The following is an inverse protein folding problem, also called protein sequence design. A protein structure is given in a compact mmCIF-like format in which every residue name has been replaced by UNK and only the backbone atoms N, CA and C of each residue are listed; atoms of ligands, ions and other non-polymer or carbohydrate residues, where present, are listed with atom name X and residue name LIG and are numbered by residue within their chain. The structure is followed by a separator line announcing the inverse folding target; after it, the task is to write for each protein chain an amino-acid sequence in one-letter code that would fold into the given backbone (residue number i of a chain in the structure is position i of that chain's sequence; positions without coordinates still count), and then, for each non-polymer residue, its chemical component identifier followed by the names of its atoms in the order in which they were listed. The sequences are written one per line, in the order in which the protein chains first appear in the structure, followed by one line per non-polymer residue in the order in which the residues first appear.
data_IF_052113262908
#
_entry.id   IF_052113262908
#
_cell.length_a   1.000
_cell.length_b   1.000
_cell.length_c   1.000
_cell.angle_alpha   90.00
_cell.angle_beta   90.00
_cell.angle_gamma   90.00
#
_symmetry.space_group_name_H-M   'P 1'
#
loop_
_entity.id
_entity.type
_entity.pdbx_description
1 polymer ?
#
# COMPACT_ATOMS: atom_id res chain seq x y z
N UNK A 1 -2.18 20.67 -20.96
CA UNK A 1 -3.77 20.92 -21.10
C UNK A 1 -4.21 19.65 -21.36
N UNK A 2 -4.73 18.76 -20.66
CA UNK A 2 -5.42 17.89 -21.01
C UNK A 2 -7.26 18.01 -21.37
N UNK A 3 -7.16 18.14 -22.93
CA UNK A 3 -8.23 18.78 -23.45
C UNK A 3 -9.37 16.59 -22.60
N UNK A 4 -10.42 17.60 -22.30
CA UNK A 4 -11.24 16.40 -21.68
C UNK A 4 -12.01 16.49 -22.63
N UNK A 5 -12.21 15.31 -22.70
CA UNK A 5 -13.55 14.71 -23.88
C UNK A 5 -14.56 14.08 -23.04
N UNK A 6 -15.73 13.93 -23.87
CA UNK A 6 -17.45 13.66 -23.26
C UNK A 6 -17.13 12.83 -22.48
N UNK A 7 -16.21 11.59 -22.61
CA UNK A 7 -16.37 10.18 -21.78
C UNK A 7 -14.47 10.53 -21.11
N UNK A 8 -14.42 10.60 -19.85
CA UNK A 8 -13.34 9.78 -19.50
C UNK A 8 -13.76 8.59 -18.46
N UNK A 9 -12.37 7.76 -18.98
CA UNK A 9 -12.24 6.25 -18.12
C UNK A 9 -11.19 6.70 -17.17
N UNK A 10 -11.48 6.23 -15.89
CA UNK A 10 -10.73 5.85 -14.63
C UNK A 10 -10.62 4.64 -14.25
N UNK A 11 -9.29 4.08 -14.20
CA UNK A 11 -9.18 2.81 -13.98
C UNK A 11 -8.38 2.86 -12.76
N UNK A 12 -8.80 2.19 -11.53
CA UNK A 12 -8.48 2.48 -10.38
C UNK A 12 -8.84 1.27 -9.22
N UNK A 13 -7.86 1.16 -8.26
CA UNK A 13 -7.70 0.32 -7.41
C UNK A 13 -8.68 0.82 -6.24
N UNK A 14 -9.79 -0.21 -5.44
CA UNK A 14 -10.45 0.32 -4.19
C UNK A 14 -9.93 0.91 -3.38
N UNK A 15 -8.67 0.36 -3.34
CA UNK A 15 -7.70 1.27 -2.36
C UNK A 15 -7.43 2.63 -2.48
N UNK A 16 -7.44 3.39 -3.57
CA UNK A 16 -7.40 4.73 -3.58
C UNK A 16 -8.27 5.47 -3.43
N UNK A 17 -9.24 4.99 -3.18
CA UNK A 17 -10.97 5.70 -2.22
C UNK A 17 -10.10 6.69 -1.25
N UNK A 18 -10.47 7.91 -0.53
CA UNK A 18 -10.52 8.22 0.40
C UNK A 18 -11.73 9.06 0.66
N UNK A 19 -12.18 9.29 1.75
CA UNK A 19 -13.63 9.62 1.96
C UNK A 19 -13.47 11.17 1.47
N UNK A 20 -13.20 11.85 1.56
CA UNK A 20 -12.89 13.52 1.37
C UNK A 20 -11.77 14.00 1.30
N UNK A 21 -11.77 15.01 0.42
CA UNK A 21 -10.87 15.51 -0.32
C UNK A 21 -9.66 16.26 0.49
N UNK A 22 -9.45 16.98 1.08
CA UNK A 22 -8.65 17.16 2.23
C UNK A 22 -8.03 16.31 2.51
N UNK A 23 -8.04 14.76 2.63
CA UNK A 23 -7.31 13.39 2.89
C UNK A 23 -6.51 12.90 1.28
N UNK A 24 -7.77 13.57 0.14
CA UNK A 24 -6.72 13.21 -0.89
C UNK A 24 -5.51 14.17 -1.23
N UNK A 25 -5.43 15.52 -0.81
CA UNK A 25 -4.61 16.77 -0.91
C UNK A 25 -3.81 16.42 0.09
N UNK A 26 -3.94 15.85 1.04
CA UNK A 26 -3.13 15.26 2.20
C UNK A 26 -1.85 14.30 1.95
N UNK A 27 -2.53 13.20 0.97
CA UNK A 27 -1.83 12.00 0.31
C UNK A 27 -0.92 12.21 -0.75
N UNK A 28 -1.68 12.92 -1.79
CA UNK A 28 -0.72 13.54 -2.67
C UNK A 28 0.26 14.62 -2.43
N UNK A 29 0.29 15.46 -1.32
CA UNK A 29 1.23 15.96 -1.31
C UNK A 29 2.41 15.29 -0.11
N UNK A 30 2.25 14.50 0.51
CA UNK A 30 2.96 13.30 1.32
C UNK A 30 3.68 12.47 0.26
N UNK A 31 2.96 11.83 -0.36
CA UNK A 31 3.39 10.70 -1.23
C UNK A 31 4.73 11.66 -1.70
N UNK A 32 4.64 12.75 -2.51
CA UNK A 32 5.59 13.35 -3.34
C UNK A 32 7.05 13.58 -2.02
N UNK A 33 6.41 14.34 -1.48
CA UNK A 33 7.50 14.51 -0.52
C UNK A 33 8.62 13.22 0.09
N UNK A 34 7.90 12.68 0.27
CA UNK A 34 8.77 11.41 0.49
C UNK A 34 9.10 10.59 -0.56
N UNK A 35 8.66 10.43 -1.84
CA UNK A 35 8.90 9.73 -3.31
C UNK A 35 10.37 11.08 -3.91
N UNK A 36 10.36 12.08 -3.69
CA UNK A 36 11.33 12.77 -3.86
C UNK A 36 12.56 13.24 -3.26
N UNK A 37 12.21 12.96 -1.55
CA UNK A 37 13.62 13.61 -0.67
C UNK A 37 12.97 15.30 -0.43
N UNK A 38 11.84 15.63 -0.35
CA UNK A 38 12.03 16.93 0.19
C UNK A 38 10.76 17.66 -1.07
N UNK A 39 10.94 17.39 -2.16
CA UNK A 39 9.99 18.24 -2.85
C UNK A 39 8.46 18.00 -3.00
N UNK A 40 7.76 19.09 -2.80
CA UNK A 40 6.32 18.59 -2.81
C UNK A 40 5.72 19.27 -3.96
N UNK A 41 4.72 18.41 -4.68
CA UNK A 41 4.46 18.45 -6.09
C UNK A 41 4.04 19.66 -6.49
N UNK A 42 4.36 20.58 -7.28
CA UNK A 42 4.19 22.11 -7.88
C UNK A 42 2.46 22.10 -7.83
N UNK A 43 2.09 20.78 -8.98
CA UNK A 43 1.17 20.61 -9.98
C UNK A 43 -0.07 19.70 -8.99
N UNK A 44 -0.75 20.05 -9.02
CA UNK A 44 -1.84 18.96 -8.57
C UNK A 44 -3.54 19.46 -8.99
N UNK A 45 -3.98 18.75 -10.40
CA UNK A 45 -5.07 18.89 -10.89
C UNK A 45 -6.37 18.43 -10.19
N UNK A 46 -7.28 19.04 -10.16
CA UNK A 46 -8.75 18.28 -9.06
C UNK A 46 -9.65 18.21 -10.07
N UNK A 47 -9.88 17.20 -11.12
CA UNK A 47 -11.35 17.31 -11.52
C UNK A 47 -12.23 16.77 -10.89
N UNK A 48 -13.47 18.19 -10.74
CA UNK A 48 -14.48 18.03 -10.20
C UNK A 48 -16.10 17.65 -11.33
N UNK A 49 -15.74 16.92 -12.20
CA UNK A 49 -16.86 16.88 -13.43
C UNK A 49 -17.47 17.81 -13.82
N UNK A 50 -18.15 17.84 -14.63
CA UNK A 50 -18.29 19.25 -15.97
C UNK A 50 -18.35 20.67 -16.05
N UNK A 51 -17.24 21.32 -15.99
CA UNK A 51 -17.59 22.69 -15.68
C UNK A 51 -18.63 23.14 -16.71
N UNK A 52 -19.45 23.90 -15.85
CA UNK A 52 -20.33 25.24 -16.61
C UNK A 52 -19.75 26.71 -16.51
N UNK A 53 -19.15 27.29 -17.54
CA UNK A 53 -19.16 28.70 -17.41
C UNK A 53 -20.07 29.13 -18.13
N UNK A 54 -20.75 30.76 -18.25
CA UNK A 54 -21.51 31.42 -18.43
C UNK A 54 -21.37 32.56 -19.05
N UNK A 55 -19.76 32.69 -18.12
CA UNK A 55 -19.23 34.14 -18.08
C UNK A 55 -18.59 34.72 -20.04
N UNK A 56 -19.02 34.13 -20.64
CA UNK A 56 -18.17 34.70 -22.08
C UNK A 56 -19.36 34.40 -22.75
N UNK A 57 -19.94 35.45 -23.34
CA UNK A 57 -21.22 35.98 -24.00
C UNK A 57 -22.25 35.00 -23.72
N UNK A 58 -22.73 34.85 -22.51
CA UNK A 58 -23.59 34.43 -21.98
C UNK A 58 -24.04 32.98 -22.41
N UNK A 59 -23.61 32.41 -23.20
CA UNK A 59 -23.72 30.97 -23.80
C UNK A 59 -22.76 30.13 -22.65
N UNK A 60 -24.04 29.26 -22.52
CA UNK A 60 -22.97 28.08 -21.52
C UNK A 60 -22.82 26.91 -22.39
N UNK A 61 -21.01 27.74 -21.85
CA UNK A 61 -20.40 25.96 -22.32
C UNK A 61 -19.72 25.20 -21.40
N UNK A 62 -20.01 24.35 -22.13
CA UNK A 62 -19.99 22.75 -21.41
C UNK A 62 -18.62 22.18 -21.24
N UNK A 63 -18.10 21.30 -20.83
CA UNK A 63 -16.62 20.47 -20.87
C UNK A 63 -15.68 21.33 -21.17
N UNK A 64 -15.77 22.63 -20.12
CA UNK A 64 -14.22 23.18 -20.46
C UNK A 64 -13.61 22.87 -19.47
N UNK A 65 -13.19 21.79 -18.82
CA UNK A 65 -12.74 21.52 -17.13
C UNK A 65 -12.86 20.28 -16.86
N UNK A 66 -13.79 19.45 -17.48
CA UNK A 66 -14.13 18.18 -17.12
C UNK A 66 -14.97 17.29 -18.17
N UNK A 67 -14.97 16.20 -18.02
CA UNK A 67 -15.84 15.54 -19.04
C UNK A 67 -17.37 15.42 -18.64
N UNK A 68 -18.28 15.23 -19.91
CA UNK A 68 -19.66 15.36 -19.61
C UNK A 68 -20.22 13.83 -18.70
N UNK A 69 -19.11 12.88 -19.11
CA UNK A 69 -19.59 11.42 -18.65
C UNK A 69 -17.80 11.27 -17.71
N UNK A 70 -18.05 10.31 -16.79
CA UNK A 70 -17.02 9.86 -15.94
C UNK A 70 -17.17 8.71 -15.84
N UNK A 71 -16.82 7.94 -16.22
CA UNK A 71 -16.69 5.94 -16.05
C UNK A 71 -15.64 5.01 -15.14
N UNK A 72 -15.80 5.19 -13.40
CA UNK A 72 -14.82 4.87 -12.79
C UNK A 72 -14.94 3.26 -12.65
N UNK A 73 -13.91 2.34 -13.04
CA UNK A 73 -13.83 0.80 -13.33
C UNK A 73 -12.60 0.91 -11.97
N UNK A 74 -13.25 -0.21 -11.04
CA UNK A 74 -13.13 -0.50 -9.78
C UNK A 74 -12.21 -1.69 -9.79
N UNK A 75 -11.01 -2.04 -9.75
CA UNK A 75 -10.39 -3.09 -9.85
C UNK A 75 -9.86 -3.76 -7.89
N UNK A 76 -10.51 -4.81 -8.03
CA UNK A 76 -10.39 -5.66 -6.62
C UNK A 76 -9.28 -6.02 -6.76
N UNK A 77 -7.80 -5.90 -6.45
CA UNK A 77 -6.67 -6.26 -6.56
C UNK A 77 -6.55 -6.88 -5.19
N UNK A 78 -7.41 -7.49 -4.55
CA UNK A 78 -6.90 -8.07 -2.78
C UNK A 78 -6.64 -7.20 -2.09
N UNK A 79 -6.14 -5.83 -2.47
CA UNK A 79 -5.60 -4.52 -1.38
C UNK A 79 -6.93 -4.30 -0.53
N UNK A 80 -8.36 -4.51 -0.78
CA UNK A 80 -9.32 -4.12 -0.35
C UNK A 80 -9.67 -4.99 0.87
N UNK A 81 -8.78 -6.20 1.10
CA UNK A 81 -9.08 -7.27 2.00
C UNK A 81 -7.55 -7.33 3.14
N UNK A 82 -7.08 -6.23 2.11
CA UNK A 82 -5.63 -6.04 3.66
C UNK A 82 -5.79 -5.38 4.52
N UNK A 83 -5.53 -5.49 5.81
CA UNK A 83 -5.71 -5.06 7.26
C UNK A 83 -5.56 -3.51 7.12
N UNK A 84 -6.50 -2.96 7.75
CA UNK A 84 -6.80 -1.34 6.92
C UNK A 84 -5.55 -0.46 7.69
N UNK A 85 -4.60 -0.53 8.33
CA UNK A 85 -3.26 -0.29 8.66
C UNK A 85 -2.53 -0.23 7.78
N UNK A 86 -2.41 -1.46 6.47
CA UNK A 86 -1.44 -1.79 5.34
C UNK A 86 -2.03 -0.58 4.59
N UNK A 87 -3.31 0.01 4.32
CA UNK A 87 -3.54 1.06 3.22
C UNK A 87 -3.48 2.06 3.45
N UNK A 88 -2.70 2.17 4.70
CA UNK A 88 -2.19 3.64 4.83
C UNK A 88 -1.09 4.19 4.55
N UNK A 89 -0.49 3.43 4.04
CA UNK A 89 0.86 3.49 3.31
C UNK A 89 1.11 4.23 2.34
N UNK A 90 2.05 5.81 2.54
CA UNK A 90 2.60 6.47 1.74
C UNK A 90 3.04 6.09 0.55
N UNK A 91 4.05 5.16 0.56
CA UNK A 91 5.18 4.50 -0.18
C UNK A 91 6.28 5.53 0.08
N UNK A 92 6.61 5.97 1.37
CA UNK A 92 7.64 7.10 1.82
C UNK A 92 9.17 5.96 1.85
N UNK A 93 8.90 4.43 1.76
CA UNK A 93 10.57 3.31 1.66
C UNK A 93 11.25 3.84 3.44
N UNK A 94 10.46 4.18 4.44
CA UNK A 94 11.04 4.45 5.54
C UNK A 94 11.60 3.25 6.11
N UNK A 95 10.45 2.36 5.96
CA UNK A 95 10.54 1.04 6.57
C UNK A 95 11.82 -0.25 5.69
N UNK A 96 11.58 0.28 4.69
CA UNK A 96 12.60 -0.41 3.91
C UNK A 96 14.44 -0.11 3.94
N UNK A 97 14.73 1.16 4.28
CA UNK A 97 15.87 1.49 4.67
C UNK A 97 16.72 1.24 5.67
N UNK A 98 15.68 1.39 6.67
CA UNK A 98 15.84 1.26 8.17
C UNK A 98 15.72 -0.66 8.84
N UNK A 99 15.19 -1.48 7.50
CA UNK A 99 15.25 -2.83 7.87
C UNK A 99 16.31 -3.68 7.70
N UNK A 100 17.22 -4.25 8.60
CA UNK A 100 18.57 -4.86 8.92
C UNK A 100 18.08 -6.28 7.88
N UNK A 101 16.89 -6.51 7.49
CA UNK A 101 16.66 -7.62 7.07
C UNK A 101 16.64 -7.27 5.79
N UNK A 102 15.94 -6.69 5.44
CA UNK A 102 16.05 -5.99 3.87
C UNK A 102 17.29 -5.39 3.52
N UNK A 103 17.98 -4.83 4.20
CA UNK A 103 19.36 -4.63 3.69
C UNK A 103 20.60 -6.16 3.74
N UNK A 104 20.48 -6.85 4.31
CA UNK A 104 21.18 -8.31 4.16
C UNK A 104 20.50 -9.18 3.24
N UNK A 105 19.40 -9.22 2.28
CA UNK A 105 18.72 -10.21 1.63
C UNK A 105 18.41 -9.63 0.47
N UNK A 106 18.01 -8.40 0.52
CA UNK A 106 17.67 -7.40 -0.38
C UNK A 106 16.09 -7.65 -0.78
N UNK A 107 15.66 -7.54 -2.31
CA UNK A 107 14.49 -7.96 -2.74
C UNK A 107 14.01 -9.50 -2.91
N UNK A 108 14.88 -10.10 -2.07
CA UNK A 108 14.15 -11.18 -1.50
C UNK A 108 13.71 -11.31 0.00
N UNK A 109 12.96 -10.25 0.41
CA UNK A 109 12.44 -10.06 1.60
C UNK A 109 11.51 -9.23 0.98
N UNK A 110 10.52 -9.38 0.48
CA UNK A 110 9.28 -8.36 -0.20
C UNK A 110 8.69 -9.08 -1.48
N UNK A 111 7.65 -8.60 -2.22
CA UNK A 111 6.77 -9.28 -2.93
C UNK A 111 6.46 -8.04 -4.29
N UNK A 112 6.92 -8.58 -5.22
CA UNK A 112 6.74 -7.95 -6.60
C UNK A 112 7.53 -6.31 -6.27
N UNK A 113 6.48 -5.50 -6.34
CA UNK A 113 7.22 -3.76 -6.13
C UNK A 113 7.02 -3.77 -5.20
N UNK A 114 6.47 -4.23 -3.84
CA UNK A 114 6.55 -4.24 -1.91
C UNK A 114 7.38 -4.74 -1.46
N UNK A 115 8.35 -3.68 -1.13
CA UNK A 115 9.51 -4.16 -0.75
C UNK A 115 9.61 -4.43 0.53
N UNK A 116 10.47 -5.06 1.57
CA UNK A 116 10.59 -5.06 3.03
C UNK A 116 9.34 -5.73 3.55
N UNK A 117 9.02 -5.69 4.84
CA UNK A 117 7.85 -6.56 5.97
C UNK A 117 6.82 -6.26 5.32
N UNK A 118 6.12 -4.69 5.15
CA UNK A 118 5.07 -4.56 4.55
C UNK A 118 4.99 -5.15 3.00
N UNK A 119 5.71 -5.42 2.30
CA UNK A 119 5.75 -6.10 1.07
C UNK A 119 5.15 -7.48 1.40
N UNK A 120 5.83 -8.53 2.62
CA UNK A 120 5.52 -9.56 3.06
C UNK A 120 4.22 -9.66 3.37
N UNK A 121 3.57 -8.82 4.14
CA UNK A 121 2.25 -8.66 4.46
C UNK A 121 1.22 -8.30 3.56
N UNK A 122 2.01 -7.97 2.27
CA UNK A 122 0.46 -7.19 0.87
C UNK A 122 0.57 -8.50 0.43
N UNK A 123 1.80 -9.29 0.43
CA UNK A 123 1.84 -10.62 -0.59
C UNK A 123 0.47 -11.08 -0.37
N UNK A 124 0.40 -11.64 1.18
CA UNK A 124 -0.96 -12.32 1.74
C UNK A 124 -2.62 -12.40 1.22
N UNK A 125 -2.57 -10.54 0.87
CA UNK A 125 -3.95 -10.13 0.43
C UNK A 125 -4.08 -10.08 -0.85
N UNK A 126 -2.79 -9.74 -1.84
CA UNK A 126 -2.95 -9.89 -3.24
C UNK A 126 -2.79 -11.33 -4.26
N UNK A 127 -2.64 -12.14 -2.95
CA UNK A 127 -2.41 -13.33 -3.63
C UNK A 127 -2.58 -14.32 -2.72
N UNK A 128 -1.73 -15.04 -1.64
CA UNK A 128 -2.22 -15.91 -0.74
C UNK A 128 -0.86 -16.09 0.38
N UNK A 129 -1.33 -16.99 1.27
CA UNK A 129 -1.01 -17.29 2.37
C UNK A 129 0.54 -18.62 2.16
N UNK A 130 1.04 -19.25 1.05
CA UNK A 130 1.83 -19.33 0.85
C UNK A 130 2.66 -18.58 0.17
N UNK A 131 2.78 -17.70 -1.04
CA UNK A 131 3.17 -16.46 -1.46
C UNK A 131 3.88 -15.43 -0.51
N UNK A 132 2.84 -15.75 0.73
CA UNK A 132 3.32 -14.59 1.78
C UNK A 132 4.58 -15.37 2.36
N UNK A 133 4.44 -16.82 2.84
CA UNK A 133 5.69 -17.59 3.27
C UNK A 133 6.96 -17.31 2.33
N UNK A 134 6.62 -17.47 0.78
CA UNK A 134 7.71 -17.65 -0.07
C UNK A 134 8.16 -16.09 0.19
N UNK A 135 7.92 -15.10 0.49
CA UNK A 135 8.14 -13.82 0.10
C UNK A 135 8.98 -13.39 1.96
N UNK A 136 9.36 -13.93 2.43
CA UNK A 136 10.15 -14.12 3.28
C UNK A 136 9.52 -13.78 5.06
N UNK A 137 7.96 -14.27 4.84
CA UNK A 137 6.97 -13.82 6.57
C UNK A 137 7.90 -14.44 7.97
N UNK A 138 9.04 -15.25 7.41
CA UNK A 138 9.84 -15.79 8.61
C UNK A 138 11.31 -15.31 8.65
N UNK A 139 11.62 -14.47 7.60
CA UNK A 139 13.13 -13.45 7.32
C UNK A 139 12.94 -12.68 8.41
N UNK A 140 11.69 -11.88 8.55
CA UNK A 140 11.29 -10.30 9.41
C UNK A 140 12.01 -10.82 10.92
N UNK A 141 12.60 -10.15 11.44
CA UNK A 141 13.37 -10.27 12.81
C UNK A 141 12.57 -9.73 14.07
N UNK A 142 11.53 -9.66 13.33
CA UNK A 142 10.37 -8.59 14.46
C UNK A 142 10.92 -7.32 15.15
N UNK A 143 11.89 -6.57 14.42
CA UNK A 143 12.67 -5.32 15.19
C UNK A 143 12.51 -4.20 15.47
N UNK A 144 10.84 -3.75 15.29
CA UNK A 144 10.05 -2.59 15.14
C UNK A 144 10.35 -1.60 14.55
N UNK A 145 11.26 -1.53 14.12
CA UNK A 145 11.86 -0.59 13.09
C UNK A 145 11.06 0.15 11.59
N UNK A 146 10.51 -0.81 11.13
CA UNK A 146 10.07 -0.51 10.16
C UNK A 146 8.05 0.25 10.84
N UNK A 147 8.04 0.25 12.16
CA UNK A 147 6.62 0.59 12.92
C UNK A 147 7.33 2.05 13.67
N UNK A 148 8.08 2.03 14.10
CA UNK A 148 9.01 3.33 15.06
C UNK A 148 8.86 4.48 13.52
N UNK A 149 9.89 3.99 12.83
CA UNK A 149 10.45 4.83 11.55
C UNK A 149 9.14 5.10 10.47
N UNK A 150 7.84 4.65 10.70
CA UNK A 150 6.53 5.13 9.68
C UNK A 150 5.94 5.92 10.17
N UNK A 151 6.33 7.40 9.26
CA UNK A 151 5.36 8.40 9.86
C UNK A 151 4.04 8.09 9.53
N UNK A 152 3.38 7.45 8.84
CA UNK A 152 1.95 6.89 9.59
C UNK A 152 1.58 6.06 10.34
N UNK A 153 2.57 5.38 11.14
CA UNK A 153 2.45 4.71 12.15
C UNK A 153 1.99 2.92 11.68
N UNK A 154 2.28 2.51 10.28
CA UNK A 154 1.69 1.28 10.31
C UNK A 154 2.42 0.28 11.39
N UNK A 155 1.94 -0.94 12.08
CA UNK A 155 2.55 -1.99 12.92
C UNK A 155 2.87 -2.39 12.40
N UNK A 156 3.81 -2.56 11.26
CA UNK A 156 4.25 -3.66 10.45
C UNK A 156 4.61 -4.82 11.39
N UNK A 157 5.43 -4.80 12.52
CA UNK A 157 6.14 -5.71 13.03
C UNK A 157 4.72 -6.79 13.78
N UNK A 158 3.33 -5.93 13.96
CA UNK A 158 2.32 -6.55 14.77
C UNK A 158 1.73 -7.21 13.75
N UNK A 159 1.56 -6.82 12.51
CA UNK A 159 0.83 -7.60 11.25
C UNK A 159 1.70 -9.13 11.08
N UNK A 160 3.01 -8.72 10.83
CA UNK A 160 3.92 -9.82 10.39
C UNK A 160 3.63 -11.23 11.51
N UNK A 161 3.79 -10.69 13.12
CA UNK A 161 3.43 -11.46 14.01
C UNK A 161 2.16 -12.29 14.20
N UNK A 162 1.12 -11.34 13.55
CA UNK A 162 -0.21 -12.26 13.53
C UNK A 162 -0.87 -12.52 12.67
N UNK A 163 0.27 -12.67 11.13
CA UNK A 163 0.26 -13.27 10.22
C UNK A 163 0.96 -14.61 10.02
N UNK A 164 2.06 -14.79 11.10
CA UNK A 164 2.86 -15.97 11.36
C UNK A 164 1.84 -16.64 12.51
N UNK A 165 0.97 -16.31 12.94
CA UNK A 165 0.03 -17.12 13.83
C UNK A 165 -0.54 -17.82 13.13
N UNK A 166 -1.40 -16.65 12.09
CA UNK A 166 -2.49 -17.64 10.92
C UNK A 166 -1.88 -18.25 9.90
N UNK A 167 -0.82 -18.23 9.48
CA UNK A 167 -0.57 -18.90 8.37
C UNK A 167 -0.26 -20.47 8.40
N UNK A 168 -0.89 -21.53 7.70
CA UNK A 168 -0.48 -22.64 7.32
C UNK A 168 1.36 -23.49 6.99
N UNK A 169 1.84 -22.39 6.44
CA UNK A 169 2.98 -22.43 6.23
C UNK A 169 4.04 -22.29 7.41
N UNK A 170 5.08 -23.39 7.22
CA UNK A 170 5.62 -22.90 8.56
C UNK A 170 7.82 -23.72 8.24
N UNK A 171 8.40 -22.77 8.74
CA UNK A 171 9.76 -23.59 8.24
C UNK A 171 9.69 -24.39 8.65
N UNK A 172 10.45 -25.73 8.07
CA UNK A 172 10.62 -27.01 8.89
C UNK A 172 11.45 -27.23 9.62
N UNK A 173 12.23 -26.48 10.48
CA UNK A 173 13.12 -26.19 11.79
C UNK A 173 12.29 -25.32 13.07
N UNK A 174 10.63 -24.71 12.40
CA UNK A 174 9.79 -24.45 13.24
C UNK A 174 9.20 -25.73 14.20
N UNK A 175 8.97 -26.84 12.83
CA UNK A 175 8.02 -27.73 13.22
C UNK A 175 8.75 -28.63 13.79
N UNK A 176 10.03 -28.86 13.77
CA UNK A 176 10.82 -29.57 14.76
C UNK A 176 11.04 -29.36 15.84
N UNK A 177 11.14 -28.01 16.00
CA UNK A 177 11.12 -27.22 17.75
C UNK A 177 9.56 -27.45 18.16
N UNK A 178 8.59 -27.11 17.53
CA UNK A 178 7.43 -27.38 17.92
C UNK A 178 7.25 -28.62 18.63
N UNK A 179 7.15 -29.68 17.77
CA UNK A 179 6.86 -31.16 18.55
C UNK A 179 8.10 -31.36 19.13
N UNK A 180 8.91 -31.15 19.72
CA UNK A 180 10.11 -31.16 20.47
C UNK A 180 9.61 -30.83 21.63
N UNK A 181 9.38 -29.61 21.49
CA UNK A 181 8.68 -28.80 23.04
C UNK A 181 7.39 -29.60 23.38
N UNK A 182 6.57 -30.25 22.61
CA UNK A 182 5.02 -30.62 22.92
C UNK A 182 5.53 -32.10 23.27
N UNK A 183 6.64 -32.75 22.67
CA UNK A 183 6.58 -34.41 23.17
C UNK A 183 7.36 -34.18 24.66
N UNK A 184 8.87 -33.33 24.66
CA UNK A 184 9.57 -33.10 25.92
C UNK A 184 9.36 -32.53 26.62
N UNK A 185 8.81 -31.12 26.43
CA UNK A 185 8.80 -30.11 27.33
C UNK A 185 10.49 -29.05 26.83
N UNK A 186 11.00 -29.36 26.11
CA UNK A 186 12.44 -29.10 25.21
C UNK A 186 12.06 -28.84 23.84
N UNK A 187 12.77 -27.78 23.55
CA UNK A 187 13.36 -27.64 21.96
C UNK A 187 14.29 -28.06 21.32
N UNK A 188 14.75 -29.13 22.64
CA UNK A 188 16.22 -29.99 22.26
C UNK A 188 15.68 -31.96 21.73
#
# INVERSE_FOLDING_TARGET
MVSLKDLHIIVAGIDKFVPVLEDAMSVAKLETVYATGNYVTSYINVISGPSKTADIEKKLLKNMYGAERVVVILLDNGRSEAREECLWCIGCGNCIVNCPVYNAVGNEFGFNNYLGGRGVAMSKFIENDEKCFESGLYKCTLCGLCTINCPVSIPTNDIIEKMRKSSQFRPKAHEKISKSVIEKDSPY
#
